data_IF_150760087104
#
_entry.id   IF_150760087104
#
_cell.length_a   1.000
_cell.length_b   1.000
_cell.length_c   1.000
_cell.angle_alpha   90.00
_cell.angle_beta   90.00
_cell.angle_gamma   90.00
#
_symmetry.space_group_name_H-M   'P 1'
#
loop_
_entity.id
_entity.type
_entity.pdbx_description
1 polymer ?
#
# COMPACT_ATOMS: atom_id res chain seq x y z
N UNK A 1 25.92 25.87 -42.90
CA UNK A 1 24.40 25.90 -42.35
C UNK A 1 24.05 24.53 -41.66
N UNK A 2 24.48 23.52 -42.57
CA UNK A 2 24.05 22.43 -42.32
C UNK A 2 24.95 21.04 -41.30
N UNK A 3 25.94 21.67 -40.95
CA UNK A 3 26.75 20.99 -39.41
C UNK A 3 26.21 21.49 -38.14
N UNK A 4 25.85 22.67 -38.13
CA UNK A 4 24.67 23.39 -37.31
C UNK A 4 23.67 22.66 -37.14
N UNK A 5 22.85 22.08 -37.60
CA UNK A 5 21.49 21.22 -37.82
C UNK A 5 21.63 19.89 -37.69
N UNK A 6 23.34 19.03 -37.35
CA UNK A 6 23.68 17.98 -37.70
C UNK A 6 23.64 18.09 -35.90
N UNK A 7 24.34 18.92 -35.67
CA UNK A 7 24.75 18.84 -33.97
C UNK A 7 23.89 19.46 -33.33
N UNK A 8 22.74 20.07 -33.36
CA UNK A 8 21.73 20.58 -32.67
C UNK A 8 20.93 18.90 -32.79
N UNK A 9 20.62 18.69 -33.95
CA UNK A 9 19.78 17.09 -33.48
C UNK A 9 20.12 15.80 -32.95
N UNK A 10 22.16 15.90 -32.79
CA UNK A 10 22.66 15.00 -32.28
C UNK A 10 22.01 15.43 -30.52
N UNK A 11 22.11 16.47 -30.24
CA UNK A 11 22.26 17.08 -28.90
C UNK A 11 20.81 16.73 -28.33
N UNK A 12 19.41 17.16 -29.27
CA UNK A 12 18.30 17.11 -29.00
C UNK A 12 17.90 15.62 -28.76
N UNK A 13 18.57 14.97 -29.65
CA UNK A 13 18.73 13.16 -29.71
C UNK A 13 19.21 12.31 -28.46
N UNK A 14 20.37 12.86 -28.03
CA UNK A 14 21.00 12.90 -26.40
C UNK A 14 20.25 13.13 -25.39
N UNK A 15 19.95 14.21 -25.29
CA UNK A 15 18.92 14.98 -24.83
C UNK A 15 17.50 13.76 -24.24
N UNK A 16 16.78 14.04 -25.42
CA UNK A 16 15.69 12.85 -25.70
C UNK A 16 15.97 11.76 -25.02
N UNK A 17 17.11 10.94 -25.07
CA UNK A 17 17.84 9.37 -24.52
C UNK A 17 17.98 9.74 -23.21
N UNK A 18 18.67 10.38 -22.59
CA UNK A 18 18.76 10.39 -21.33
C UNK A 18 17.32 10.73 -20.38
N UNK A 19 16.30 11.97 -20.79
CA UNK A 19 14.98 12.05 -20.19
C UNK A 19 14.17 10.49 -20.23
N UNK A 20 13.96 10.28 -21.40
CA UNK A 20 13.18 8.57 -21.35
C UNK A 20 13.72 7.54 -20.75
N UNK A 21 15.07 7.66 -20.29
CA UNK A 21 15.48 6.34 -19.73
C UNK A 21 15.18 6.07 -18.43
N UNK A 22 14.97 7.69 -17.68
CA UNK A 22 14.50 7.80 -16.17
C UNK A 22 12.97 7.68 -15.79
N UNK A 23 12.29 8.05 -17.45
CA UNK A 23 10.82 8.19 -16.94
C UNK A 23 11.00 6.06 -17.03
N UNK A 24 11.11 4.86 -17.81
CA UNK A 24 11.03 4.06 -18.04
C UNK A 24 11.27 3.32 -16.62
N UNK A 25 12.78 3.66 -15.88
CA UNK A 25 13.01 3.48 -14.39
C UNK A 25 11.85 3.71 -13.40
N UNK A 26 11.18 4.60 -13.47
CA UNK A 26 9.81 4.99 -12.88
C UNK A 26 8.38 4.39 -12.76
N UNK A 27 8.32 4.38 -14.27
CA UNK A 27 7.27 2.91 -14.17
C UNK A 27 7.30 1.74 -13.98
N UNK A 28 8.59 1.40 -13.57
CA UNK A 28 9.22 -0.30 -14.20
C UNK A 28 8.84 -0.13 -12.23
N UNK A 29 9.29 0.35 -11.10
CA UNK A 29 9.76 0.92 -9.80
C UNK A 29 7.99 1.26 -9.18
N UNK A 30 7.15 1.69 -9.92
CA UNK A 30 5.68 2.01 -9.67
C UNK A 30 4.83 0.30 -9.89
N UNK A 31 5.29 0.18 -10.88
CA UNK A 31 4.98 -1.22 -11.19
C UNK A 31 4.59 -2.25 -10.26
N UNK A 32 5.99 -2.70 -10.09
CA UNK A 32 6.64 -3.63 -8.92
C UNK A 32 6.01 -3.14 -7.61
N UNK A 33 5.94 -1.88 -7.48
CA UNK A 33 5.18 -1.63 -5.86
C UNK A 33 3.66 -1.71 -5.74
N UNK A 34 3.21 -1.53 -6.90
CA UNK A 34 1.79 -1.97 -7.12
C UNK A 34 1.49 -3.86 -7.19
N UNK A 35 2.76 -4.39 -8.17
CA UNK A 35 2.47 -5.97 -7.65
C UNK A 35 2.67 -6.53 -6.54
N UNK A 36 4.10 -5.72 -5.65
CA UNK A 36 3.96 -6.22 -4.12
C UNK A 36 2.73 -6.01 -3.42
N UNK A 37 2.28 -4.81 -3.62
CA UNK A 37 0.60 -4.18 -2.49
C UNK A 37 -0.51 -4.87 -2.53
N UNK A 38 -0.92 -5.75 -3.79
CA UNK A 38 -1.74 -6.69 -4.39
C UNK A 38 -0.95 -8.09 -3.67
N UNK A 39 0.30 -8.27 -3.85
CA UNK A 39 0.79 -9.45 -3.29
C UNK A 39 0.50 -9.46 -1.79
N UNK A 40 0.89 -8.57 -1.22
CA UNK A 40 0.60 -7.90 0.51
C UNK A 40 -0.78 -8.19 1.15
N UNK A 41 -1.56 -7.93 0.06
CA UNK A 41 -3.38 -8.15 0.36
C UNK A 41 -3.61 -8.86 1.04
N UNK A 42 -3.10 -9.42 2.30
CA UNK A 42 -3.39 -10.70 3.52
C UNK A 42 -5.11 -10.22 3.81
N UNK A 43 -6.23 -10.36 3.02
CA UNK A 43 -7.36 -10.13 3.41
C UNK A 43 -7.52 -11.13 5.36
N UNK A 44 -7.48 -10.13 6.15
CA UNK A 44 -7.93 -10.52 7.58
C UNK A 44 -9.15 -10.29 7.82
N UNK A 45 -10.10 -11.40 8.40
CA UNK A 45 -11.13 -11.64 8.80
C UNK A 45 -11.64 -10.77 10.12
N UNK A 46 -12.38 -9.85 9.77
CA UNK A 46 -13.00 -9.16 11.41
C UNK A 46 -13.24 -9.73 12.08
N UNK A 47 -13.47 -10.33 13.36
CA UNK A 47 -13.79 -10.88 14.37
C UNK A 47 -15.23 -10.60 15.14
N UNK A 48 -15.68 -9.51 14.80
CA UNK A 48 -17.05 -8.69 15.44
C UNK A 48 -18.42 -9.12 14.27
N UNK A 49 -17.93 -8.38 12.91
CA UNK A 49 -18.91 -8.15 12.27
C UNK A 49 -18.22 -9.59 11.19
N UNK A 50 -17.16 -10.18 11.45
CA UNK A 50 -16.63 -11.44 10.10
C UNK A 50 -16.43 -10.83 8.79
N UNK A 51 -16.78 -9.74 8.08
CA UNK A 51 -16.07 -8.91 6.99
C UNK A 51 -14.76 -8.84 7.21
N UNK A 52 -14.23 -9.31 5.66
CA UNK A 52 -13.08 -9.22 5.14
C UNK A 52 -12.50 -7.88 5.04
N UNK A 53 -11.08 -7.59 5.52
CA UNK A 53 -10.40 -6.46 5.55
C UNK A 53 -9.09 -6.78 5.02
N UNK A 54 -8.63 -5.48 4.17
CA UNK A 54 -6.88 -5.97 3.97
C UNK A 54 -6.53 -5.50 4.97
N UNK A 55 -5.43 -6.30 5.37
CA UNK A 55 -4.65 -6.52 6.72
C UNK A 55 -3.62 -5.27 6.33
N UNK A 56 -3.18 -4.37 5.24
CA UNK A 56 -2.90 -3.50 5.08
C UNK A 56 -3.55 -2.42 5.21
N UNK A 57 -4.49 -2.07 5.25
CA UNK A 57 -5.64 -0.77 5.29
C UNK A 57 -6.42 -1.15 7.14
N UNK A 58 -6.88 -2.62 7.38
CA UNK A 58 -7.41 -2.77 8.83
C UNK A 58 -6.81 -2.18 9.94
N UNK A 59 -7.60 -1.80 10.78
CA UNK A 59 -7.34 -1.12 11.74
C UNK A 59 -6.61 -2.41 13.17
N UNK A 60 -5.60 -2.38 13.25
CA UNK A 60 -5.04 -3.61 14.45
C UNK A 60 -5.09 -2.53 15.49
N UNK A 61 -5.48 -3.60 16.49
CA UNK A 61 -5.97 -3.34 17.94
C UNK A 61 -4.93 -4.66 18.78
N UNK A 62 -3.75 -4.71 19.79
CA UNK A 62 -3.19 -5.70 20.49
C UNK A 62 -4.18 -5.82 21.60
N UNK A 63 -4.45 -7.24 21.85
CA UNK A 63 -5.59 -7.31 22.85
C UNK A 63 -4.52 -8.85 24.06
N UNK A 64 -4.31 -8.46 24.99
CA UNK A 64 -2.87 -9.15 25.31
C UNK A 64 -1.75 -9.70 24.12
N UNK A 65 -1.62 -10.81 24.39
CA UNK A 65 -0.13 -11.79 22.88
C UNK A 65 -0.77 -11.68 21.84
N UNK A 66 -2.21 -11.03 21.15
CA UNK A 66 -3.01 -11.37 20.10
C UNK A 66 -3.07 -10.25 19.70
N UNK A 67 -3.22 -10.12 18.21
CA UNK A 67 -3.15 -8.84 17.09
C UNK A 67 -5.14 -9.53 16.41
N UNK A 68 -5.51 -8.03 16.67
CA UNK A 68 -6.71 -8.77 16.22
C UNK A 68 -6.88 -7.24 15.13
N UNK A 69 -7.72 -7.60 13.93
CA UNK A 69 -7.75 -6.44 12.94
C UNK A 69 -9.18 -6.60 12.95
N UNK A 70 -9.49 -5.10 12.84
CA UNK A 70 -10.81 -4.53 12.44
C UNK A 70 -11.25 -4.10 11.39
N UNK A 71 -12.12 -4.13 10.69
CA UNK A 71 -12.92 -3.34 9.48
C UNK A 71 -12.95 -1.62 9.40
N UNK A 72 -13.75 -1.30 10.95
CA UNK A 72 -13.80 0.21 10.90
C UNK A 72 -13.44 0.19 12.93
N UNK A 73 -14.18 1.40 12.97
CA UNK A 73 -13.80 2.00 14.05
C UNK A 73 -15.00 1.75 15.12
N UNK A 74 -16.17 1.54 14.50
CA UNK A 74 -17.16 0.60 15.25
C UNK A 74 -17.04 -1.02 15.81
N UNK A 75 -16.23 -1.79 14.87
CA UNK A 75 -16.30 -2.93 15.09
C UNK A 75 -14.93 -3.01 16.50
N UNK A 76 -13.70 -2.03 16.39
CA UNK A 76 -13.22 -2.16 17.58
C UNK A 76 -13.62 -1.44 18.56
N UNK A 77 -14.87 -0.63 18.71
CA UNK A 77 -15.71 -0.01 19.81
C UNK A 77 -16.43 -1.25 20.24
N UNK A 78 -17.22 -2.18 19.60
CA UNK A 78 -17.68 -3.31 20.02
C UNK A 78 -16.74 -3.96 20.74
N UNK A 79 -15.78 -4.52 20.05
CA UNK A 79 -14.98 -5.30 20.06
C UNK A 79 -14.47 -5.04 22.00
N UNK A 80 -14.29 -3.50 22.03
CA UNK A 80 -13.51 -2.77 23.72
C UNK A 80 -14.33 -3.32 24.29
N UNK A 81 -15.87 -2.95 24.12
CA UNK A 81 -17.03 -3.17 25.44
C UNK A 81 -17.59 -4.46 25.87
N UNK A 82 -17.32 -5.48 24.34
CA UNK A 82 -16.95 -6.80 24.84
C UNK A 82 -16.20 -7.20 25.60
N UNK A 83 -14.86 -6.85 25.72
CA UNK A 83 -13.81 -7.65 26.47
C UNK A 83 -14.01 -7.02 27.58
N UNK A 84 -14.04 -5.39 28.39
CA UNK A 84 -14.25 -5.14 29.57
C UNK A 84 -15.58 -5.48 30.22
N UNK A 85 -16.51 -6.20 29.77
CA UNK A 85 -17.46 -6.88 30.00
C UNK A 85 -17.00 -8.29 30.54
N UNK A 86 -16.69 -9.41 29.59
CA UNK A 86 -15.80 -10.44 30.38
C UNK A 86 -14.86 -10.12 31.24
N UNK A 87 -13.94 -9.07 31.49
CA UNK A 87 -12.73 -9.09 32.61
C UNK A 87 -13.96 -8.97 34.11
N UNK A 88 -15.11 -8.09 33.61
CA UNK A 88 -16.00 -8.12 35.04
C UNK A 88 -16.30 -9.35 35.81
N UNK A 89 -16.18 -10.29 34.87
CA UNK A 89 -16.56 -12.07 35.55
C UNK A 89 -16.07 -12.48 35.57
N UNK A 90 -14.97 -12.61 35.64
CA UNK A 90 -13.44 -12.79 36.17
C UNK A 90 -13.26 -12.17 37.54
#
# INVERSE_FOLDING_TARGET
MIFKLAIFAIVCYVLYRLFMNDRKKQDEKKAAERERKIQSDEMVKDPVCGTYVDKSSAISVRSGDQVLYFCSYECRQKYIESVQEQKKLD
#
